data_IF_851808852030
#
_entry.id   IF_851808852030
#
_cell.length_a   1.000
_cell.length_b   1.000
_cell.length_c   1.000
_cell.angle_alpha   90.00
_cell.angle_beta   90.00
_cell.angle_gamma   90.00
#
_symmetry.space_group_name_H-M   'P 1'
#
loop_
_entity.id
_entity.type
_entity.pdbx_description
1 polymer ?
#
# COMPACT_ATOMS: atom_id res chain seq x y z
N UNK A 1 -63.57 -9.78 -54.12
CA UNK A 1 -64.87 -9.64 -53.65
C UNK A 1 -65.11 -9.47 -52.03
N UNK A 2 -66.20 -8.38 -51.85
CA UNK A 2 -66.17 -8.45 -50.24
C UNK A 2 -67.35 -8.62 -49.47
N UNK A 3 -67.23 -9.35 -48.66
CA UNK A 3 -69.18 -10.46 -48.31
C UNK A 3 -69.12 -9.15 -46.88
N UNK A 4 -70.26 -9.02 -46.70
CA UNK A 4 -70.52 -8.37 -45.57
C UNK A 4 -71.83 -9.26 -45.14
N UNK A 5 -71.77 -8.95 -44.15
CA UNK A 5 -72.69 -9.89 -43.35
C UNK A 5 -73.27 -9.22 -41.96
N UNK A 6 -74.42 -8.47 -41.87
CA UNK A 6 -75.08 -7.85 -40.73
C UNK A 6 -75.74 -8.49 -39.81
N UNK A 7 -76.03 -8.99 -38.50
CA UNK A 7 -76.69 -9.52 -37.41
C UNK A 7 -77.32 -8.46 -36.71
N UNK A 8 -78.00 -8.88 -35.80
CA UNK A 8 -78.41 -8.19 -34.29
C UNK A 8 -77.26 -7.26 -33.71
N UNK A 9 -76.53 -7.53 -33.93
CA UNK A 9 -75.27 -7.54 -33.00
C UNK A 9 -74.39 -6.45 -33.68
N UNK A 10 -73.68 -7.43 -34.87
CA UNK A 10 -72.89 -7.22 -35.12
C UNK A 10 -72.69 -6.96 -36.72
N UNK A 11 -71.82 -6.55 -37.26
CA UNK A 11 -71.65 -6.32 -39.01
C UNK A 11 -70.22 -7.35 -39.24
N UNK A 12 -70.21 -8.55 -40.33
CA UNK A 12 -68.84 -9.09 -40.35
C UNK A 12 -68.45 -8.71 -41.86
N UNK A 13 -67.53 -8.31 -41.99
CA UNK A 13 -67.03 -7.80 -43.81
C UNK A 13 -65.84 -8.99 -44.09
N UNK A 14 -66.06 -9.71 -44.61
CA UNK A 14 -64.75 -10.34 -44.99
C UNK A 14 -64.96 -10.28 -46.60
N UNK A 15 -63.21 -10.35 -46.56
CA UNK A 15 -62.10 -10.33 -47.85
C UNK A 15 -61.44 -11.72 -47.98
N UNK A 16 -60.79 -11.96 -49.46
CA UNK A 16 -60.25 -13.47 -49.19
C UNK A 16 -59.03 -12.87 -48.45
N UNK A 17 -58.49 -11.91 -47.97
CA UNK A 17 -57.21 -11.68 -46.91
C UNK A 17 -57.70 -11.43 -45.29
N UNK A 18 -58.68 -11.47 -45.04
CA UNK A 18 -59.66 -10.42 -44.10
C UNK A 18 -60.83 -10.54 -43.82
N UNK A 19 -60.92 -10.93 -42.32
CA UNK A 19 -62.09 -10.86 -41.69
C UNK A 19 -62.61 -10.12 -40.36
N UNK A 20 -63.23 -8.83 -40.72
CA UNK A 20 -63.65 -8.63 -39.22
C UNK A 20 -64.70 -9.02 -38.88
N UNK A 21 -65.10 -8.68 -37.56
CA UNK A 21 -66.79 -8.75 -36.89
C UNK A 21 -66.69 -7.50 -35.93
N UNK A 22 -67.39 -6.54 -36.56
CA UNK A 22 -67.83 -5.65 -35.81
C UNK A 22 -68.83 -5.05 -34.94
N UNK A 23 -68.59 -5.07 -33.36
CA UNK A 23 -69.70 -4.61 -32.88
C UNK A 23 -70.60 -2.83 -33.55
N UNK A 24 -72.30 -3.33 -34.08
CA UNK A 24 -72.70 -2.33 -34.55
C UNK A 24 -72.55 -0.90 -33.76
N UNK A 25 -72.42 -0.72 -32.28
CA UNK A 25 -72.24 0.49 -31.52
C UNK A 25 -71.07 0.97 -31.87
N UNK A 26 -69.91 0.44 -32.53
CA UNK A 26 -68.80 0.93 -32.63
C UNK A 26 -69.09 1.02 -34.36
N UNK A 27 -69.55 0.87 -34.91
CA UNK A 27 -69.66 1.75 -36.65
C UNK A 27 -70.04 3.21 -36.23
N UNK A 28 -68.91 3.93 -36.74
CA UNK A 28 -69.43 5.79 -37.06
C UNK A 28 -69.64 6.12 -39.05
N UNK A 29 -69.45 5.37 -39.17
CA UNK A 29 -69.25 5.24 -41.17
C UNK A 29 -70.09 4.58 -41.83
N UNK A 30 -70.64 5.41 -42.84
CA UNK A 30 -71.62 4.60 -44.22
C UNK A 30 -70.28 4.33 -45.16
N UNK A 31 -70.93 2.75 -45.58
CA UNK A 31 -69.95 2.59 -46.76
C UNK A 31 -70.11 2.92 -48.36
N UNK A 32 -69.37 3.81 -48.69
CA UNK A 32 -70.29 4.36 -50.09
C UNK A 32 -69.97 3.17 -50.98
N UNK A 33 -70.71 2.99 -52.20
CA UNK A 33 -70.84 1.94 -53.46
C UNK A 33 -71.38 2.93 -54.33
N UNK A 34 -71.34 1.93 -55.48
CA UNK A 34 -71.73 3.00 -56.70
C UNK A 34 -72.94 3.32 -57.00
N UNK A 35 -73.89 3.04 -56.20
CA UNK A 35 -75.25 3.60 -56.22
C UNK A 35 -75.68 4.12 -55.11
N UNK A 36 -74.52 5.22 -54.27
CA UNK A 36 -74.83 5.75 -53.37
C UNK A 36 -74.10 5.16 -52.09
N UNK A 37 -74.52 5.83 -50.75
CA UNK A 37 -73.93 5.30 -49.39
C UNK A 37 -74.82 4.96 -48.59
N UNK A 38 -74.73 3.69 -47.92
CA UNK A 38 -75.19 3.07 -46.85
C UNK A 38 -74.70 3.03 -45.06
N UNK A 39 -75.55 2.59 -44.14
CA UNK A 39 -75.43 2.36 -43.41
C UNK A 39 -74.89 0.46 -43.39
N UNK A 40 -73.67 0.40 -42.62
CA UNK A 40 -73.19 -0.86 -42.68
C UNK A 40 -73.56 -1.67 -41.66
N UNK A 41 -74.97 -1.19 -40.84
CA UNK A 41 -75.43 -1.72 -39.78
C UNK A 41 -76.77 -2.28 -40.72
N UNK A 42 -76.99 -1.76 -41.35
CA UNK A 42 -78.32 -1.72 -41.90
C UNK A 42 -78.62 -2.90 -43.84
N UNK A 43 -77.30 -3.38 -44.09
CA UNK A 43 -76.91 -3.90 -45.43
C UNK A 43 -77.27 -5.52 -45.52
N UNK A 44 -77.84 -6.31 -44.13
CA UNK A 44 -78.20 -7.06 -44.20
C UNK A 44 -77.10 -8.56 -44.97
N UNK A 45 -77.08 -9.59 -45.95
CA UNK A 45 -76.03 -10.02 -46.16
C UNK A 45 -75.96 -9.52 -47.63
N UNK A 46 -74.83 -9.29 -48.34
CA UNK A 46 -74.38 -8.42 -49.55
C UNK A 46 -73.13 -9.11 -49.70
N UNK A 47 -72.72 -9.17 -51.29
CA UNK A 47 -71.25 -9.53 -51.80
C UNK A 47 -71.42 -8.15 -52.99
N UNK A 48 -70.10 -7.71 -52.81
CA UNK A 48 -69.73 -6.61 -54.08
C UNK A 48 -68.47 -6.80 -54.58
N UNK A 49 -68.16 -6.13 -55.48
CA UNK A 49 -66.44 -6.65 -56.24
C UNK A 49 -65.89 -5.45 -55.37
N UNK A 50 -64.75 -5.07 -55.48
CA UNK A 50 -63.78 -4.13 -54.96
C UNK A 50 -64.19 -3.03 -55.93
N UNK A 51 -64.30 -2.94 -57.25
CA UNK A 51 -64.00 -1.66 -57.65
C UNK A 51 -65.63 -0.70 -57.69
N UNK A 52 -66.51 -1.77 -57.03
CA UNK A 52 -67.90 -0.34 -56.84
C UNK A 52 -68.02 -0.09 -54.88
N UNK A 53 -67.36 -0.40 -54.60
CA UNK A 53 -66.98 0.37 -53.13
C UNK A 53 -66.14 1.48 -53.30
N UNK A 54 -66.38 2.58 -52.57
CA UNK A 54 -65.38 3.99 -53.47
C UNK A 54 -65.22 4.68 -51.20
N UNK A 55 -63.99 4.98 -51.30
CA UNK A 55 -63.39 5.53 -49.94
C UNK A 55 -62.81 6.97 -50.64
N UNK A 56 -63.11 8.00 -50.10
CA UNK A 56 -62.94 9.17 -49.67
C UNK A 56 -62.63 9.49 -51.79
N UNK A 57 -63.80 9.77 -51.87
CA UNK A 57 -63.79 9.89 -53.84
C UNK A 57 -63.20 8.57 -54.63
N UNK A 58 -62.47 7.59 -54.12
CA UNK A 58 -62.10 6.69 -55.48
C UNK A 58 -62.72 5.35 -54.74
N UNK A 59 -62.29 4.54 -56.10
CA UNK A 59 -62.95 3.04 -55.80
C UNK A 59 -61.93 2.14 -55.37
N UNK A 60 -62.16 1.44 -53.53
CA UNK A 60 -61.58 0.64 -53.45
C UNK A 60 -60.60 -0.34 -54.03
N UNK A 61 -59.39 -0.24 -54.85
CA UNK A 61 -58.21 -1.07 -55.40
C UNK A 61 -57.98 -2.48 -55.23
N UNK A 62 -57.97 -2.51 -53.95
CA UNK A 62 -57.53 -3.85 -53.22
C UNK A 62 -57.71 -3.93 -51.69
N UNK A 63 -57.82 -5.31 -51.62
CA UNK A 63 -58.23 -5.43 -49.81
C UNK A 63 -57.75 -4.99 -48.66
N UNK A 64 -56.42 -4.35 -49.08
CA UNK A 64 -55.82 -3.72 -47.95
C UNK A 64 -56.07 -2.22 -47.43
N UNK A 65 -56.55 -1.48 -48.61
CA UNK A 65 -57.35 -0.56 -48.78
C UNK A 65 -58.44 -0.52 -48.56
N UNK A 66 -59.40 -1.10 -48.36
CA UNK A 66 -60.37 -1.43 -47.12
C UNK A 66 -60.34 -1.11 -45.84
N UNK A 67 -58.98 -2.40 -45.74
CA UNK A 67 -59.00 -2.52 -44.29
C UNK A 67 -57.97 -1.37 -43.55
N UNK A 68 -57.82 -0.99 -44.42
CA UNK A 68 -57.37 0.82 -43.96
C UNK A 68 -58.61 1.58 -43.77
N UNK A 69 -58.86 1.86 -44.81
CA UNK A 69 -60.47 2.43 -44.40
C UNK A 69 -61.29 1.62 -43.25
N UNK A 70 -61.64 0.74 -42.98
CA UNK A 70 -62.11 0.05 -41.33
C UNK A 70 -61.67 0.67 -40.87
N UNK A 71 -60.32 0.07 -40.60
CA UNK A 71 -59.54 0.85 -39.13
C UNK A 71 -59.45 2.17 -38.63
N UNK A 72 -59.82 3.25 -39.69
CA UNK A 72 -59.79 4.73 -39.58
C UNK A 72 -61.33 4.79 -39.19
N UNK A 73 -62.56 4.22 -39.49
CA UNK A 73 -63.55 4.72 -39.72
C UNK A 73 -64.48 3.69 -38.62
N UNK A 74 -64.12 2.86 -38.23
CA UNK A 74 -65.07 1.47 -37.51
C UNK A 74 -64.58 1.38 -36.35
N UNK A 75 -63.36 1.70 -35.94
CA UNK A 75 -63.09 1.87 -34.47
C UNK A 75 -62.34 2.81 -34.09
N UNK A 76 -62.63 3.12 -32.89
CA UNK A 76 -62.04 4.66 -32.13
C UNK A 76 -60.47 4.52 -31.60
N UNK A 77 -59.59 5.19 -32.62
CA UNK A 77 -58.48 5.51 -32.31
C UNK A 77 -58.32 6.50 -30.94
N UNK A 78 -58.06 6.09 -29.37
CA UNK A 78 -57.54 6.74 -28.45
C UNK A 78 -58.50 6.61 -27.44
N UNK A 79 -57.72 5.66 -25.74
CA UNK A 79 -57.32 5.74 -25.12
C UNK A 79 -58.60 5.05 -23.94
N UNK A 80 -57.95 3.65 -23.61
CA UNK A 80 -58.43 3.43 -22.28
C UNK A 80 -59.51 2.94 -21.50
N UNK A 81 -59.74 1.44 -21.77
CA UNK A 81 -60.24 0.71 -19.92
C UNK A 81 -60.81 -0.35 -19.81
N UNK A 82 -59.85 -1.29 -19.58
CA UNK A 82 -59.69 -2.67 -19.97
C UNK A 82 -61.60 -3.49 -20.12
N UNK A 83 -61.50 -4.52 -20.58
CA UNK A 83 -62.27 -5.34 -20.46
C UNK A 83 -62.32 -6.53 -21.25
N UNK A 84 -61.60 -7.60 -20.67
CA UNK A 84 -61.72 -9.14 -20.69
C UNK A 84 -60.98 -9.83 -22.40
N UNK A 85 -60.10 -10.94 -21.96
CA UNK A 85 -59.91 -11.60 -23.02
C UNK A 85 -60.97 -12.55 -23.24
N UNK A 86 -61.00 -12.28 -25.08
CA UNK A 86 -62.37 -12.55 -25.19
C UNK A 86 -62.73 -13.85 -25.65
N UNK A 87 -61.72 -15.01 -25.81
CA UNK A 87 -61.07 -16.37 -25.91
C UNK A 87 -59.58 -16.60 -26.16
N UNK A 88 -59.74 -17.77 -25.57
CA UNK A 88 -58.25 -18.31 -25.59
C UNK A 88 -58.43 -19.46 -25.92
N UNK A 89 -57.71 -19.61 -27.61
CA UNK A 89 -58.23 -21.38 -28.04
C UNK A 89 -56.92 -21.74 -27.77
N UNK A 90 -57.29 -23.14 -27.29
CA UNK A 90 -56.47 -23.89 -27.15
C UNK A 90 -55.08 -24.54 -28.52
N UNK A 91 -54.26 -24.54 -27.52
CA UNK A 91 -53.00 -24.70 -28.70
C UNK A 91 -52.69 -25.86 -28.38
N UNK A 92 -51.21 -26.70 -29.39
CA UNK A 92 -51.04 -28.02 -28.96
C UNK A 92 -49.98 -27.64 -27.56
N UNK A 93 -49.97 -28.86 -26.35
CA UNK A 93 -49.88 -28.54 -25.14
C UNK A 93 -50.05 -27.59 -24.07
N UNK A 94 -51.74 -27.22 -24.53
CA UNK A 94 -52.19 -26.08 -23.77
C UNK A 94 -53.53 -26.29 -23.24
N UNK A 95 -53.94 -26.26 -22.02
CA UNK A 95 -55.25 -26.66 -21.38
C UNK A 95 -56.19 -25.75 -21.19
N UNK A 96 -57.03 -25.45 -21.34
CA UNK A 96 -58.06 -23.75 -20.82
C UNK A 96 -58.82 -24.25 -20.02
N UNK A 97 -58.84 -24.13 -18.51
CA UNK A 97 -60.43 -23.93 -17.81
C UNK A 97 -60.86 -22.89 -17.82
N UNK A 98 -61.79 -23.23 -18.69
CA UNK A 98 -62.69 -21.98 -18.72
C UNK A 98 -64.03 -21.21 -17.82
N UNK A 99 -64.65 -22.70 -16.88
CA UNK A 99 -65.15 -22.42 -15.78
C UNK A 99 -65.47 -21.19 -15.15
N UNK A 100 -64.73 -20.55 -15.15
CA UNK A 100 -64.54 -18.80 -14.35
C UNK A 100 -64.12 -17.94 -15.73
N UNK A 101 -65.04 -17.42 -16.60
CA UNK A 101 -64.85 -16.51 -17.10
C UNK A 101 -64.65 -15.30 -17.25
N UNK A 102 -64.82 -14.86 -16.04
CA UNK A 102 -63.73 -13.80 -15.87
C UNK A 102 -62.62 -13.49 -14.95
N UNK A 103 -61.40 -15.35 -14.99
CA UNK A 103 -60.70 -15.81 -14.88
C UNK A 103 -60.28 -17.12 -15.17
N UNK A 104 -59.81 -17.11 -16.75
CA UNK A 104 -59.76 -18.71 -17.00
C UNK A 104 -58.49 -19.07 -16.93
N UNK A 105 -58.14 -20.36 -16.52
CA UNK A 105 -56.85 -20.90 -15.85
C UNK A 105 -56.21 -21.70 -16.94
N UNK A 106 -55.61 -21.23 -17.69
CA UNK A 106 -54.19 -21.43 -18.54
C UNK A 106 -53.14 -22.24 -18.13
N UNK A 107 -53.64 -23.71 -18.04
CA UNK A 107 -51.92 -24.45 -17.70
C UNK A 107 -51.54 -25.26 -19.21
N UNK A 108 -50.58 -25.57 -18.78
CA UNK A 108 -49.51 -25.95 -20.07
C UNK A 108 -48.97 -27.39 -19.51
N UNK A 109 -48.52 -28.57 -20.00
CA UNK A 109 -47.78 -29.80 -19.57
C UNK A 109 -46.27 -29.71 -20.18
N UNK A 110 -45.41 -28.41 -19.96
CA UNK A 110 -44.49 -28.08 -20.69
C UNK A 110 -43.78 -29.47 -19.44
N UNK A 111 -42.93 -30.20 -20.01
CA UNK A 111 -41.78 -30.61 -19.46
C UNK A 111 -40.82 -29.34 -19.58
N UNK A 112 -40.07 -29.56 -18.93
CA UNK A 112 -39.32 -28.62 -18.13
C UNK A 112 -37.93 -28.16 -19.62
N UNK A 113 -38.48 -27.76 -19.70
CA UNK A 113 -37.53 -26.93 -21.13
C UNK A 113 -35.93 -27.71 -21.01
N UNK A 114 -35.56 -28.31 -22.42
CA UNK A 114 -34.00 -28.47 -22.43
C UNK A 114 -33.74 -27.35 -23.23
N UNK A 115 -32.30 -27.08 -22.27
CA UNK A 115 -31.60 -26.01 -22.75
C UNK A 115 -31.66 -25.69 -24.19
N UNK A 116 -31.52 -26.42 -25.10
CA UNK A 116 -31.52 -26.71 -26.46
C UNK A 116 -32.75 -25.41 -26.94
N UNK A 117 -34.11 -25.93 -26.40
CA UNK A 117 -35.45 -24.78 -26.97
C UNK A 117 -35.56 -23.03 -26.52
N UNK A 118 -34.39 -23.03 -26.11
CA UNK A 118 -34.75 -21.32 -25.86
C UNK A 118 -33.88 -20.65 -27.01
N UNK A 119 -34.45 -20.07 -27.42
CA UNK A 119 -33.76 -19.04 -28.11
C UNK A 119 -34.31 -17.46 -27.35
N UNK A 120 -33.45 -16.48 -27.94
CA UNK A 120 -32.93 -15.55 -26.89
C UNK A 120 -32.22 -16.13 -25.53
N UNK A 121 -31.03 -17.03 -25.65
CA UNK A 121 -30.49 -16.98 -24.19
C UNK A 121 -30.55 -15.55 -23.45
N UNK A 122 -30.01 -15.75 -22.07
CA UNK A 122 -29.34 -13.83 -21.95
C UNK A 122 -27.73 -15.10 -21.65
N UNK A 123 -26.93 -14.01 -21.94
CA UNK A 123 -25.38 -14.33 -21.45
C UNK A 123 -25.07 -15.04 -20.84
N UNK A 124 -24.89 -16.58 -20.79
CA UNK A 124 -24.61 -17.66 -19.44
C UNK A 124 -24.36 -18.86 -20.37
N UNK A 125 -22.83 -18.87 -20.67
CA UNK A 125 -22.51 -20.12 -20.68
C UNK A 125 -22.35 -21.07 -21.68
N UNK A 126 -21.81 -21.37 -22.44
CA UNK A 126 -21.74 -22.26 -23.43
C UNK A 126 -21.75 -23.91 -22.83
N UNK A 127 -22.59 -24.55 -23.69
CA UNK A 127 -22.93 -25.92 -23.50
C UNK A 127 -21.06 -26.83 -23.49
N UNK A 128 -21.25 -27.37 -22.47
CA UNK A 128 -19.36 -27.52 -22.79
C UNK A 128 -18.05 -26.76 -21.73
N UNK A 129 -18.55 -25.66 -21.50
CA UNK A 129 -18.22 -24.90 -20.85
C UNK A 129 -17.58 -25.47 -18.90
N UNK A 130 -16.31 -25.63 -18.51
CA UNK A 130 -16.15 -26.13 -17.49
C UNK A 130 -16.91 -25.06 -16.06
N UNK A 131 -16.97 -25.41 -15.55
CA UNK A 131 -17.28 -25.11 -14.13
C UNK A 131 -16.44 -24.19 -13.73
N UNK A 132 -14.91 -23.58 -14.05
CA UNK A 132 -14.41 -22.68 -13.78
C UNK A 132 -14.43 -21.82 -14.87
N UNK A 133 -15.06 -21.67 -16.24
CA UNK A 133 -15.00 -21.09 -17.10
C UNK A 133 -16.59 -20.27 -16.75
N UNK A 134 -17.45 -20.97 -15.86
CA UNK A 134 -19.28 -20.71 -15.71
C UNK A 134 -19.34 -19.29 -14.76
N UNK A 135 -17.74 -19.68 -13.84
CA UNK A 135 -17.77 -18.72 -12.35
C UNK A 135 -16.99 -17.45 -12.49
N UNK A 136 -15.96 -17.84 -13.80
CA UNK A 136 -16.17 -16.31 -14.46
C UNK A 136 -16.68 -15.51 -15.13
N UNK A 137 -17.45 -15.67 -16.02
CA UNK A 137 -18.33 -15.28 -16.30
C UNK A 137 -19.45 -14.53 -16.21
N UNK A 138 -19.68 -15.03 -14.61
CA UNK A 138 -20.71 -14.61 -13.34
C UNK A 138 -19.97 -13.63 -12.41
N UNK A 139 -18.87 -13.57 -12.76
CA UNK A 139 -17.88 -12.46 -12.14
C UNK A 139 -17.85 -12.69 -10.35
N UNK A 140 -17.97 -13.98 -9.99
CA UNK A 140 -17.69 -14.49 -8.93
C UNK A 140 -16.15 -14.17 -8.33
N UNK A 141 -15.22 -13.63 -9.01
CA UNK A 141 -14.12 -13.24 -8.62
C UNK A 141 -13.20 -14.87 -8.61
N UNK A 142 -11.77 -14.58 -8.55
CA UNK A 142 -10.92 -15.64 -8.52
C UNK A 142 -11.03 -16.84 -7.63
N UNK A 143 -11.46 -16.51 -6.14
CA UNK A 143 -11.72 -17.07 -4.93
C UNK A 143 -13.14 -18.13 -4.96
N UNK A 144 -14.00 -17.99 -6.14
CA UNK A 144 -15.15 -19.24 -6.25
C UNK A 144 -14.51 -20.08 -7.73
N UNK A 145 -13.26 -19.64 -8.18
CA UNK A 145 -12.26 -20.74 -8.98
C UNK A 145 -11.13 -22.01 -8.26
N UNK A 146 -11.00 -21.93 -7.45
CA UNK A 146 -10.75 -22.90 -6.45
C UNK A 146 -11.23 -24.01 -5.55
N UNK A 147 -11.42 -24.84 -5.02
CA UNK A 147 -12.11 -25.59 -4.33
C UNK A 147 -11.82 -25.31 -2.98
N UNK A 148 -12.76 -25.34 -2.04
CA UNK A 148 -12.69 -24.98 -0.96
C UNK A 148 -11.97 -25.26 0.17
N UNK A 149 -11.60 -26.71 -0.05
CA UNK A 149 -9.83 -27.24 0.10
C UNK A 149 -8.92 -26.34 0.56
N UNK A 150 -8.52 -25.36 -0.75
CA UNK A 150 -7.49 -24.42 -0.82
C UNK A 150 -7.86 -23.47 -0.11
N UNK A 151 -9.14 -22.89 0.58
CA UNK A 151 -8.87 -21.91 1.32
C UNK A 151 -8.98 -22.57 3.03
N UNK A 152 -8.10 -21.86 3.73
CA UNK A 152 -8.26 -21.86 4.89
C UNK A 152 -9.41 -21.40 6.25
N UNK A 153 -10.78 -22.55 6.03
CA UNK A 153 -11.58 -22.30 6.64
C UNK A 153 -11.39 -22.58 8.19
N UNK A 154 -12.19 -22.27 8.96
CA UNK A 154 -12.55 -22.34 10.56
C UNK A 154 -13.08 -23.85 10.65
N UNK A 155 -13.43 -24.67 9.76
CA UNK A 155 -13.59 -25.99 9.62
C UNK A 155 -12.57 -26.60 9.47
N UNK A 156 -11.67 -26.59 9.06
CA UNK A 156 -10.38 -27.39 8.52
C UNK A 156 -9.12 -27.65 9.91
N UNK A 157 -9.50 -27.40 11.19
CA UNK A 157 -8.69 -27.09 12.07
C UNK A 157 -7.17 -27.13 11.84
N UNK A 158 -6.71 -28.22 11.90
CA UNK A 158 -4.89 -28.17 11.87
C UNK A 158 -4.32 -27.91 10.99
N UNK A 159 -5.29 -27.87 9.35
CA UNK A 159 -4.75 -27.47 8.00
C UNK A 159 -4.92 -25.98 7.80
N UNK A 160 -6.13 -25.43 8.68
CA UNK A 160 -5.90 -23.86 8.51
C UNK A 160 -5.17 -23.48 9.62
N UNK A 161 -4.20 -23.82 10.45
CA UNK A 161 -3.68 -23.92 11.71
C UNK A 161 -2.17 -23.55 10.99
N UNK A 162 -1.51 -24.05 9.35
CA UNK A 162 -0.82 -24.49 8.61
C UNK A 162 -0.78 -23.52 8.00
N UNK A 163 -2.02 -22.51 7.66
CA UNK A 163 -2.09 -21.36 6.71
C UNK A 163 -1.29 -20.50 7.70
N UNK A 164 -0.78 -19.32 6.53
CA UNK A 164 -0.60 -18.10 7.42
C UNK A 164 -1.99 -17.38 7.31
N UNK A 165 -1.87 -17.09 9.54
CA UNK A 165 -2.85 -16.32 10.14
C UNK A 165 -2.91 -14.87 9.90
N UNK A 166 -3.77 -14.25 10.13
CA UNK A 166 -3.27 -13.06 10.58
C UNK A 166 -2.77 -12.14 11.01
N UNK A 167 -2.36 -13.11 12.20
CA UNK A 167 -0.84 -13.56 13.80
C UNK A 167 0.44 -13.60 12.97
N UNK A 168 0.72 -14.15 11.36
CA UNK A 168 1.49 -14.27 10.66
C UNK A 168 1.76 -13.06 9.41
N UNK A 169 0.99 -12.69 9.39
CA UNK A 169 0.77 -11.08 8.77
C UNK A 169 1.54 -10.09 9.84
N UNK A 170 2.05 -10.45 10.66
CA UNK A 170 2.68 -9.24 11.87
C UNK A 170 4.08 -8.86 11.27
N UNK A 171 4.15 -7.72 10.34
CA UNK A 171 5.00 -6.93 9.86
C UNK A 171 4.88 -6.42 11.51
N UNK A 172 6.01 -6.27 11.72
CA UNK A 172 6.61 -6.30 13.33
C UNK A 172 5.50 -5.02 13.68
N UNK A 173 4.61 -5.78 14.96
CA UNK A 173 3.77 -4.51 15.25
C UNK A 173 4.09 -3.65 16.31
N UNK A 174 4.43 -2.45 16.59
CA UNK A 174 5.57 -1.87 17.33
C UNK A 174 3.79 -1.38 18.28
N UNK A 175 4.35 -1.33 19.80
CA UNK A 175 3.56 -0.53 20.42
C UNK A 175 4.21 0.99 20.61
N UNK A 176 3.35 2.01 19.87
CA UNK A 176 3.83 3.37 19.77
C UNK A 176 3.57 3.99 21.34
N UNK A 177 4.78 4.81 21.93
CA UNK A 177 4.47 5.49 22.89
C UNK A 177 5.00 7.03 22.28
N UNK A 178 4.96 8.01 23.17
CA UNK A 178 4.75 9.38 22.87
C UNK A 178 5.34 10.18 24.07
N UNK A 179 6.77 10.74 23.72
CA UNK A 179 6.73 11.48 24.83
C UNK A 179 7.24 13.44 24.41
N UNK A 180 6.27 13.94 25.04
CA UNK A 180 6.37 15.46 24.90
C UNK A 180 6.80 16.00 25.96
N UNK A 181 7.46 17.62 25.84
CA UNK A 181 7.56 18.23 26.63
C UNK A 181 6.20 19.10 27.72
N UNK A 182 5.33 18.91 27.08
CA UNK A 182 4.07 19.21 28.02
C UNK A 182 2.76 17.70 28.12
N UNK A 183 3.87 16.86 28.30
CA UNK A 183 3.13 15.17 29.08
C UNK A 183 3.15 14.90 30.31
N UNK A 184 2.93 13.83 31.02
CA UNK A 184 2.80 13.51 32.30
C UNK A 184 3.18 12.38 32.33
N UNK A 185 4.58 12.05 33.12
CA UNK A 185 4.79 10.58 33.86
C UNK A 185 3.51 9.58 34.00
N UNK A 186 2.59 10.28 34.46
CA UNK A 186 1.56 8.96 35.09
C UNK A 186 0.31 8.59 34.03
N UNK A 187 0.70 9.31 32.49
CA UNK A 187 0.37 8.92 31.36
C UNK A 187 0.40 7.67 31.00
N UNK A 188 -0.68 7.09 30.40
CA UNK A 188 -0.04 5.88 29.66
C UNK A 188 1.07 6.03 28.66
N UNK A 189 1.11 7.16 27.93
CA UNK A 189 2.18 7.37 27.10
C UNK A 189 1.71 6.95 25.38
N UNK A 190 0.47 6.60 25.19
CA UNK A 190 0.09 5.49 23.99
C UNK A 190 -0.79 6.20 22.88
N UNK A 191 -0.93 7.91 23.51
CA UNK A 191 -1.48 8.78 22.11
C UNK A 191 -0.38 9.93 22.60
N UNK A 192 -0.41 10.56 21.29
CA UNK A 192 0.22 11.92 21.71
C UNK A 192 -0.62 13.00 22.63
N UNK A 193 -2.09 13.21 23.21
CA UNK A 193 -3.48 13.46 23.52
C UNK A 193 -2.58 13.30 24.91
N UNK A 194 -2.14 12.20 25.59
CA UNK A 194 -1.81 11.29 27.04
C UNK A 194 -0.10 11.26 26.74
N UNK A 195 0.65 11.78 26.33
CA UNK A 195 2.55 11.22 26.33
C UNK A 195 3.01 11.68 27.51
N UNK A 196 3.96 10.65 27.71
CA UNK A 196 5.18 11.02 28.74
C UNK A 196 5.56 12.06 28.83
N UNK A 197 6.28 12.63 29.77
CA UNK A 197 7.38 13.73 30.03
C UNK A 197 8.46 13.74 30.02
N UNK A 198 8.67 12.47 30.05
CA UNK A 198 10.42 12.08 30.22
C UNK A 198 11.03 11.16 29.22
N UNK A 199 12.08 11.30 28.96
CA UNK A 199 13.21 9.93 28.53
C UNK A 199 13.20 8.97 29.09
N UNK A 200 12.88 8.77 30.31
CA UNK A 200 13.02 7.78 31.21
C UNK A 200 11.88 6.98 31.31
N UNK A 201 10.68 6.72 31.37
CA UNK A 201 9.94 6.38 31.17
C UNK A 201 9.98 5.34 30.43
N UNK A 202 10.70 5.52 28.65
CA UNK A 202 11.23 4.63 27.76
C UNK A 202 11.56 3.66 27.94
N UNK A 203 12.46 3.72 28.92
CA UNK A 203 13.39 2.35 29.71
C UNK A 203 12.51 1.80 30.53
N UNK A 204 11.14 1.93 30.97
CA UNK A 204 10.18 0.86 31.72
C UNK A 204 9.64 -0.14 30.56
N UNK A 205 9.84 0.21 28.92
CA UNK A 205 9.36 -0.58 28.22
C UNK A 205 9.91 -2.34 28.26
N UNK A 206 8.93 -2.85 27.84
CA UNK A 206 9.56 -4.20 28.16
C UNK A 206 10.30 -4.73 26.93
N UNK A 207 11.13 -5.46 27.65
CA UNK A 207 12.32 -6.23 26.52
C UNK A 207 11.88 -7.09 25.43
N UNK A 208 10.29 -7.57 25.78
CA UNK A 208 9.95 -8.65 24.50
C UNK A 208 8.92 -7.85 23.76
N UNK A 209 8.56 -6.68 24.32
CA UNK A 209 7.26 -5.58 23.16
C UNK A 209 8.10 -4.96 21.49
N UNK A 210 7.85 -5.20 20.77
CA UNK A 210 8.44 -4.10 19.99
C UNK A 210 7.85 -2.86 19.91
N UNK A 211 8.81 -1.84 20.70
CA UNK A 211 8.48 -0.46 20.48
C UNK A 211 8.50 0.79 19.55
N UNK A 212 8.08 1.62 19.82
CA UNK A 212 8.23 2.61 18.63
C UNK A 212 8.22 4.10 20.17
N UNK A 213 8.84 4.98 20.29
CA UNK A 213 9.31 5.89 21.23
C UNK A 213 9.04 7.19 20.12
N UNK A 214 8.29 7.86 20.33
CA UNK A 214 8.20 9.17 19.88
C UNK A 214 8.02 10.45 20.25
N UNK A 215 8.95 11.30 20.15
CA UNK A 215 9.41 12.36 20.31
C UNK A 215 9.04 14.00 19.73
N UNK A 216 8.13 14.61 20.70
CA UNK A 216 7.40 15.77 19.71
C UNK A 216 8.33 16.66 19.41
N UNK A 217 7.98 16.63 17.63
CA UNK A 217 8.34 17.70 16.98
C UNK A 217 8.82 19.21 18.22
N UNK A 218 10.10 19.51 17.63
CA UNK A 218 10.79 20.86 18.37
C UNK A 218 11.16 20.88 19.68
N UNK A 219 10.42 19.56 20.75
CA UNK A 219 10.76 19.78 21.99
C UNK A 219 12.11 19.44 22.42
N UNK A 220 12.42 20.01 23.57
CA UNK A 220 13.99 19.49 23.83
C UNK A 220 13.85 18.47 25.31
N UNK A 221 14.25 17.71 25.19
CA UNK A 221 14.46 16.70 26.50
C UNK A 221 15.88 16.05 26.92
N UNK A 222 15.85 16.52 28.20
CA UNK A 222 16.81 16.35 28.92
C UNK A 222 17.48 15.34 29.37
N UNK A 223 18.71 14.37 29.00
CA UNK A 223 19.23 13.55 29.92
C UNK A 223 19.10 12.86 28.67
N UNK A 224 19.24 10.81 28.34
CA UNK A 224 19.73 10.07 27.72
C UNK A 224 18.00 9.10 27.80
N UNK A 225 18.53 8.74 26.60
CA UNK A 225 17.49 6.93 26.05
C UNK A 225 17.93 5.86 25.79
N UNK A 226 17.63 4.84 26.44
CA UNK A 226 18.55 3.73 26.48
C UNK A 226 17.76 2.51 26.27
N UNK A 227 17.87 1.43 25.68
CA UNK A 227 17.35 0.41 25.48
C UNK A 227 18.40 -0.89 26.02
N UNK A 228 18.15 -2.14 26.55
CA UNK A 228 19.04 -2.88 26.87
C UNK A 228 18.22 -4.35 26.52
N UNK A 229 19.23 -5.04 25.41
CA UNK A 229 18.37 -6.74 25.36
C UNK A 229 17.37 -6.78 24.37
N UNK A 230 17.32 -5.49 24.01
CA UNK A 230 15.62 -5.42 23.12
C UNK A 230 15.84 -5.91 22.02
N UNK A 231 15.43 -7.29 21.64
CA UNK A 231 16.08 -8.10 20.44
C UNK A 231 14.39 -8.04 19.44
N UNK A 232 13.43 -7.63 19.63
CA UNK A 232 12.39 -7.88 19.29
C UNK A 232 11.80 -6.53 18.69
N UNK A 233 12.81 -5.26 18.50
CA UNK A 233 12.86 -4.30 17.64
C UNK A 233 12.10 -2.72 18.82
N UNK A 234 13.22 -1.88 18.10
CA UNK A 234 13.18 -0.38 18.74
C UNK A 234 13.43 0.47 18.04
N UNK A 235 12.43 1.64 17.73
CA UNK A 235 12.40 3.03 16.96
C UNK A 235 11.65 4.16 17.91
N UNK A 236 13.07 4.86 17.60
CA UNK A 236 13.35 5.85 18.19
C UNK A 236 13.03 7.35 17.00
N UNK A 237 11.93 7.98 17.30
CA UNK A 237 11.90 8.84 16.15
C UNK A 237 10.91 10.45 16.64
N UNK A 238 11.20 11.27 15.56
CA UNK A 238 10.14 12.39 15.87
C UNK A 238 8.67 12.37 15.69
N UNK A 239 7.61 12.79 16.10
CA UNK A 239 6.55 12.88 15.62
C UNK A 239 5.68 14.31 15.62
N UNK A 240 4.65 14.94 15.35
CA UNK A 240 3.78 15.92 15.13
C UNK A 240 4.32 16.96 14.45
N UNK A 241 5.59 17.11 13.66
CA UNK A 241 6.18 18.20 12.95
C UNK A 241 7.24 17.70 12.14
N UNK A 242 7.63 18.82 11.59
CA UNK A 242 8.78 18.12 10.48
C UNK A 242 10.74 19.11 11.36
N UNK A 243 10.38 19.23 12.68
CA UNK A 243 11.23 20.03 13.63
C UNK A 243 11.93 18.65 13.87
N UNK A 244 13.01 18.33 13.96
CA UNK A 244 13.72 17.26 14.55
C UNK A 244 13.19 17.27 16.66
N UNK A 245 12.91 16.63 17.14
CA UNK A 245 13.45 16.54 18.48
C UNK A 245 14.50 16.87 19.41
N UNK A 246 14.82 17.35 20.34
CA UNK A 246 16.06 17.31 20.32
C UNK A 246 16.44 16.45 21.87
N UNK A 247 17.13 15.40 22.14
CA UNK A 247 18.10 15.03 23.31
C UNK A 247 19.14 15.41 23.13
N UNK A 248 19.02 16.35 24.72
CA UNK A 248 20.16 16.75 25.59
C UNK A 248 21.05 16.12 26.70
N UNK A 249 21.91 15.93 26.62
CA UNK A 249 22.22 14.85 27.64
C UNK A 249 22.90 16.35 29.18
N UNK A 250 22.47 15.81 29.83
CA UNK A 250 23.08 16.50 31.21
C UNK A 250 24.39 16.38 31.83
N UNK A 251 25.32 15.10 31.50
CA UNK A 251 26.69 14.99 32.09
C UNK A 251 27.30 14.55 30.87
N UNK A 252 28.62 14.32 31.05
CA UNK A 252 29.71 13.87 30.01
C UNK A 252 30.04 12.30 30.07
N UNK A 253 29.17 11.74 30.95
CA UNK A 253 29.25 10.60 31.15
C UNK A 253 28.44 9.91 30.49
N UNK A 254 27.32 10.10 30.15
CA UNK A 254 25.98 9.36 29.54
C UNK A 254 26.22 9.91 27.95
N UNK A 255 25.34 8.75 27.44
CA UNK A 255 24.94 8.55 25.77
C UNK A 255 23.97 9.53 25.62
N UNK A 256 23.76 9.99 24.62
CA UNK A 256 22.45 10.25 24.03
C UNK A 256 21.11 9.23 23.61
N UNK A 257 21.67 8.87 23.30
CA UNK A 257 20.83 7.68 22.81
C UNK A 257 21.94 5.99 22.80
N UNK A 258 21.19 5.31 23.98
CA UNK A 258 22.05 4.18 24.24
C UNK A 258 21.41 2.55 23.74
N UNK A 259 22.09 2.17 22.90
CA UNK A 259 21.43 0.80 22.73
C UNK A 259 22.71 -0.20 23.00
N UNK A 260 22.29 -1.22 23.97
CA UNK A 260 22.69 -2.40 24.20
C UNK A 260 22.58 -3.53 23.94
N UNK A 261 22.94 -4.87 23.49
CA UNK A 261 22.35 -5.90 23.16
C UNK A 261 21.36 -5.82 22.54
N UNK A 262 20.64 -4.88 21.42
CA UNK A 262 19.29 -4.79 20.80
C UNK A 262 19.41 -5.72 19.30
N UNK A 263 18.62 -5.71 18.51
CA UNK A 263 18.58 -5.78 17.45
C UNK A 263 16.78 -5.15 16.65
N UNK A 264 16.90 -5.19 15.52
CA UNK A 264 15.83 -4.52 14.88
C UNK A 264 15.44 -3.26 15.47
N UNK A 265 16.50 -2.33 15.56
CA UNK A 265 16.90 -0.99 15.81
C UNK A 265 16.99 0.22 14.83
N UNK A 266 15.58 1.13 14.75
CA UNK A 266 15.72 2.18 14.10
C UNK A 266 16.07 3.54 15.07
N UNK A 267 16.85 4.56 14.66
CA UNK A 267 17.05 5.73 15.17
C UNK A 267 16.98 7.03 14.15
N UNK A 268 15.75 7.71 14.40
CA UNK A 268 15.80 8.41 13.04
C UNK A 268 15.35 9.71 13.69
N UNK A 269 15.25 10.83 12.80
CA UNK A 269 14.98 12.20 12.72
C UNK A 269 14.74 12.76 13.76
N UNK A 270 15.90 12.54 14.72
CA UNK A 270 16.05 13.27 16.47
C UNK A 270 17.42 13.99 15.86
N UNK A 271 17.62 15.36 17.03
CA UNK A 271 18.72 16.24 17.00
C UNK A 271 19.49 15.30 18.58
N UNK A 272 20.76 15.02 18.40
CA UNK A 272 21.27 14.67 19.79
C UNK A 272 22.33 15.94 20.16
N UNK A 273 22.44 16.23 21.21
CA UNK A 273 23.47 17.45 21.75
C UNK A 273 23.86 16.74 23.04
N UNK A 274 25.33 17.06 23.07
CA UNK A 274 26.38 16.71 23.87
C UNK A 274 26.59 18.42 25.15
N UNK A 275 27.67 18.27 25.80
CA UNK A 275 28.18 19.17 26.68
C UNK A 275 29.18 19.97 26.01
N UNK A 276 29.76 19.92 25.08
CA UNK A 276 30.95 20.66 23.93
C UNK A 276 31.72 19.33 23.70
N UNK A 277 32.54 19.59 22.69
CA UNK A 277 33.57 18.40 21.59
C UNK A 277 34.78 18.89 22.76
N UNK A 278 34.98 19.77 23.72
CA UNK A 278 35.80 19.85 25.11
C UNK A 278 35.91 18.93 26.03
N UNK A 279 34.88 18.87 26.54
CA UNK A 279 34.07 18.63 27.41
C UNK A 279 34.33 16.94 27.64
N UNK A 280 35.53 16.49 28.24
CA UNK A 280 35.85 15.16 28.50
C UNK A 280 34.53 14.23 29.11
N UNK A 281 34.49 12.98 28.89
CA UNK A 281 33.78 12.22 29.05
C UNK A 281 33.23 10.78 28.23
N UNK A 282 32.95 9.60 28.58
CA UNK A 282 33.00 8.69 27.86
C UNK A 282 31.45 8.37 27.46
N UNK A 283 30.75 9.66 27.20
CA UNK A 283 29.44 9.81 26.59
C UNK A 283 29.57 10.12 25.37
N UNK A 284 28.71 9.37 24.33
CA UNK A 284 28.70 9.59 22.99
C UNK A 284 27.69 9.71 22.51
N UNK A 285 27.19 10.26 21.38
CA UNK A 285 25.82 11.01 21.16
C UNK A 285 24.71 9.91 20.55
N UNK A 286 24.81 8.81 19.59
CA UNK A 286 24.41 7.69 19.64
C UNK A 286 25.31 6.58 20.08
N UNK A 287 25.38 5.07 20.78
CA UNK A 287 26.10 4.69 21.40
C UNK A 287 25.37 3.22 21.21
N UNK A 288 25.95 2.62 20.21
CA UNK A 288 25.26 1.03 19.92
C UNK A 288 26.34 0.20 20.36
N UNK A 289 26.11 -1.04 21.33
CA UNK A 289 27.28 -1.99 21.63
C UNK A 289 26.47 -3.39 21.48
N UNK A 290 26.93 -4.11 21.31
CA UNK A 290 27.05 -5.66 21.48
C UNK A 290 28.31 -6.48 21.79
N UNK A 291 27.80 -7.07 23.57
CA UNK A 291 29.07 -7.82 23.90
C UNK A 291 28.44 -9.34 24.15
N UNK A 292 27.27 -10.01 23.70
CA UNK A 292 26.40 -10.90 23.65
C UNK A 292 27.26 -12.08 22.92
N UNK A 293 27.10 -13.20 23.09
CA UNK A 293 27.44 -14.49 22.20
C UNK A 293 26.29 -14.44 20.85
N UNK A 294 25.16 -13.44 21.36
CA UNK A 294 23.88 -13.35 19.89
C UNK A 294 24.34 -12.25 18.99
N UNK A 295 23.87 -13.13 18.03
CA UNK A 295 24.01 -12.06 16.63
C UNK A 295 23.10 -11.33 16.87
N UNK A 296 23.79 -9.53 16.87
CA UNK A 296 22.76 -8.49 16.68
C UNK A 296 22.65 -8.27 15.12
N UNK A 297 21.23 -7.68 14.59
CA UNK A 297 20.76 -7.40 13.65
C UNK A 297 19.92 -6.19 13.34
N UNK A 298 20.12 -5.98 11.83
CA UNK A 298 19.06 -4.76 11.28
C UNK A 298 19.14 -3.78 12.35
N UNK A 299 20.19 -2.99 12.29
CA UNK A 299 20.92 -1.48 12.80
C UNK A 299 20.55 -0.26 11.56
N UNK A 300 19.87 0.59 12.02
CA UNK A 300 19.31 1.70 11.17
C UNK A 300 19.49 2.58 11.72
N UNK A 301 20.43 3.85 11.36
CA UNK A 301 20.25 5.50 12.20
C UNK A 301 20.32 6.10 10.88
N UNK A 302 19.57 7.18 10.52
CA UNK A 302 19.06 8.02 9.53
C UNK A 302 18.39 9.30 9.70
N UNK A 303 19.20 10.22 9.23
CA UNK A 303 18.39 11.16 9.16
C UNK A 303 18.45 12.07 11.21
N UNK A 304 19.82 11.78 11.39
CA UNK A 304 20.23 12.06 12.93
C UNK A 304 21.26 13.37 12.59
N UNK A 305 20.80 14.70 13.57
CA UNK A 305 21.76 15.17 13.81
C UNK A 305 22.55 15.12 15.21
N UNK A 306 23.94 14.95 15.07
CA UNK A 306 24.23 14.46 16.46
C UNK A 306 25.48 15.62 16.59
N UNK A 307 25.81 16.52 17.79
CA UNK A 307 26.86 16.93 17.63
C UNK A 307 27.16 17.38 19.62
N UNK A 308 28.17 17.92 19.85
CA UNK A 308 28.68 18.77 20.78
C UNK A 308 29.23 17.65 21.63
N UNK A 309 29.67 16.57 21.35
CA UNK A 309 30.49 15.15 22.29
C UNK A 309 31.23 15.13 22.16
N UNK A 310 32.03 14.71 23.43
CA UNK A 310 33.75 14.87 23.96
C UNK A 310 34.29 13.56 23.64
N UNK A 311 33.38 12.27 23.52
CA UNK A 311 33.82 11.19 22.27
C UNK A 311 33.35 11.30 21.21
N UNK A 312 32.47 10.63 20.87
CA UNK A 312 31.92 10.21 19.66
C UNK A 312 30.38 10.65 19.32
N UNK A 313 30.44 11.26 17.90
CA UNK A 313 29.04 11.38 17.36
C UNK A 313 28.48 10.10 17.50
N UNK A 314 28.77 9.23 16.77
CA UNK A 314 27.98 7.80 16.93
C UNK A 314 29.57 7.11 16.32
N UNK A 315 28.87 5.93 17.71
CA UNK A 315 29.74 4.53 17.83
C UNK A 315 29.17 3.48 17.94
N UNK A 316 29.88 2.52 17.21
CA UNK A 316 29.13 0.94 17.29
C UNK A 316 30.07 0.39 17.31
N UNK A 317 30.50 -0.63 18.81
CA UNK A 317 31.16 -1.41 19.23
C UNK A 317 30.79 -2.65 19.24
N UNK A 318 31.35 -4.17 19.62
CA UNK A 318 31.14 -5.10 19.98
C UNK A 318 32.49 -5.87 21.02
N UNK A 319 31.90 -6.70 21.75
CA UNK A 319 32.41 -7.89 22.14
C UNK A 319 32.93 -8.96 21.56
N UNK A 320 33.73 -9.36 21.18
CA UNK A 320 33.59 -10.50 19.88
C UNK A 320 35.08 -11.36 19.70
N UNK A 321 34.67 -12.70 20.33
CA UNK A 321 35.28 -13.81 19.89
C UNK A 321 35.93 -13.93 18.77
N UNK A 322 37.40 -14.33 18.86
CA UNK A 322 38.02 -13.97 17.75
C UNK A 322 37.05 -15.02 16.29
N UNK A 323 37.30 -14.57 15.30
CA UNK A 323 36.24 -14.70 13.82
C UNK A 323 34.77 -15.01 14.10
N UNK A 324 34.14 -14.36 14.56
CA UNK A 324 32.73 -13.99 14.86
C UNK A 324 31.97 -13.05 14.23
N UNK A 325 31.04 -12.67 13.62
CA UNK A 325 30.18 -11.90 13.22
C UNK A 325 29.26 -11.69 14.35
N UNK A 326 29.52 -10.34 14.66
CA UNK A 326 28.53 -9.74 15.90
C UNK A 326 27.88 -9.03 15.88
N UNK A 327 27.49 -8.33 14.91
CA UNK A 327 26.60 -7.02 14.19
C UNK A 327 26.48 -7.69 12.48
N UNK A 328 25.27 -7.76 12.41
CA UNK A 328 24.67 -8.19 10.62
C UNK A 328 23.68 -7.17 10.29
N UNK A 329 23.60 -6.37 9.61
CA UNK A 329 23.08 -5.17 8.65
C UNK A 329 22.94 -3.76 9.70
N UNK A 330 24.00 -3.30 9.24
CA UNK A 330 24.16 -1.93 9.63
C UNK A 330 24.09 -0.68 8.96
N UNK A 331 23.27 0.00 8.58
CA UNK A 331 22.79 1.10 7.94
C UNK A 331 23.19 2.87 8.46
N UNK A 332 23.98 3.25 8.75
CA UNK A 332 24.10 4.62 9.01
C UNK A 332 23.76 5.78 7.70
N UNK A 333 22.99 5.92 7.81
CA UNK A 333 22.33 7.11 6.47
C UNK A 333 22.04 8.67 6.64
N UNK A 334 22.31 9.57 5.71
CA UNK A 334 21.79 11.04 5.50
C UNK A 334 22.27 11.51 7.31
N UNK A 335 22.93 11.19 7.75
CA UNK A 335 23.11 12.05 9.27
C UNK A 335 23.97 13.17 9.33
N UNK A 336 24.25 14.10 10.16
CA UNK A 336 24.92 15.24 10.21
C UNK A 336 25.60 14.88 11.73
N UNK A 337 26.58 14.59 11.85
CA UNK A 337 27.52 14.08 12.92
C UNK A 337 28.84 15.36 12.67
N UNK A 338 28.38 16.45 13.76
CA UNK A 338 29.56 17.27 13.72
C UNK A 338 29.91 18.45 14.95
N UNK A 339 30.97 19.05 15.22
CA UNK A 339 31.62 19.89 16.36
C UNK A 339 31.29 18.36 17.62
N UNK A 340 31.37 17.42 17.35
CA UNK A 340 32.01 16.56 18.25
C UNK A 340 34.06 16.48 18.46
N UNK A 341 34.47 15.74 19.44
CA UNK A 341 35.74 15.33 19.02
C UNK A 341 36.30 14.11 18.09
N UNK A 342 35.29 13.05 17.93
CA UNK A 342 35.13 11.97 16.69
C UNK A 342 34.02 12.10 15.86
N UNK A 343 34.17 11.74 14.96
CA UNK A 343 32.71 11.71 14.07
C UNK A 343 32.09 10.30 14.37
N UNK A 344 32.10 9.58 13.16
CA UNK A 344 31.86 8.13 12.96
C UNK A 344 32.49 7.14 13.40
N UNK A 345 32.40 5.97 14.06
CA UNK A 345 32.85 5.15 14.77
C UNK A 345 32.59 3.67 15.18
N UNK A 346 33.67 2.92 14.33
CA UNK A 346 32.94 0.95 14.08
C UNK A 346 34.46 0.59 15.23
N UNK A 347 33.91 -0.61 15.72
CA UNK A 347 35.48 -0.95 15.79
C UNK A 347 34.78 -2.55 16.89
N UNK A 348 35.58 -3.65 16.72
CA UNK A 348 35.63 -4.63 17.23
C UNK A 348 36.50 -5.10 18.26
N UNK A 349 36.33 -6.38 19.17
CA UNK A 349 37.86 -6.78 20.01
C UNK A 349 38.87 -7.01 19.07
N UNK A 350 39.97 -6.52 19.25
CA UNK A 350 41.01 -6.47 19.06
C UNK A 350 41.73 -8.10 18.37
N UNK A 351 41.29 -9.08 18.78
CA UNK A 351 41.65 -10.22 18.94
C UNK A 351 41.04 -10.99 17.45
N UNK A 352 39.67 -10.09 17.12
CA UNK A 352 38.67 -10.66 15.76
C UNK A 352 39.19 -9.78 14.92
N UNK A 353 39.15 -10.86 13.58
CA UNK A 353 39.70 -10.03 12.55
C UNK A 353 38.89 -9.23 11.46
N UNK A 354 37.10 -9.86 11.50
CA UNK A 354 36.36 -9.17 10.94
C UNK A 354 35.04 -9.57 11.68
N UNK A 355 33.92 -7.95 12.55
CA UNK A 355 32.83 -8.55 13.44
C UNK A 355 31.52 -8.08 12.77
N UNK A 356 31.65 -7.02 11.73
CA UNK A 356 30.26 -6.43 11.65
C UNK A 356 30.12 -6.62 9.57
N UNK A 357 29.12 -7.53 9.19
CA UNK A 357 28.73 -7.91 7.73
C UNK A 357 27.62 -7.07 7.21
N UNK A 358 27.52 -7.03 6.27
CA UNK A 358 26.46 -6.32 5.58
C UNK A 358 25.92 -4.59 5.92
N UNK A 359 27.49 -3.82 6.02
CA UNK A 359 27.30 -2.44 6.35
C UNK A 359 27.56 -1.58 5.45
N UNK A 360 26.26 -0.19 5.34
CA UNK A 360 26.28 0.62 4.76
C UNK A 360 26.28 1.77 5.56
N UNK A 361 27.75 3.04 4.71
CA UNK A 361 27.42 4.16 5.69
C UNK A 361 27.65 4.83 4.45
N UNK A 362 26.34 5.70 4.41
CA UNK A 362 26.27 6.21 3.29
C UNK A 362 25.59 7.64 3.43
N UNK A 363 26.11 9.07 2.27
CA UNK A 363 25.24 10.39 2.08
C UNK A 363 24.92 10.88 3.73
N UNK A 364 26.19 10.83 4.82
CA UNK A 364 26.95 11.39 5.90
C UNK A 364 27.43 12.76 5.48
N UNK A 365 26.92 13.49 6.67
CA UNK A 365 27.92 15.06 6.43
C UNK A 365 28.75 14.52 8.22
N UNK A 366 30.22 14.38 7.78
CA UNK A 366 30.84 14.64 9.01
C UNK A 366 32.16 15.60 9.14
N UNK A 367 31.85 16.84 9.81
CA UNK A 367 32.22 17.80 9.99
C UNK A 367 32.85 18.30 11.15
N UNK A 368 33.56 19.44 11.25
CA UNK A 368 34.20 19.97 13.01
C UNK A 368 34.45 19.33 13.78
N UNK A 369 34.46 17.72 13.68
CA UNK A 369 35.09 16.94 14.60
C UNK A 369 36.60 17.39 14.74
N UNK A 370 36.82 18.21 15.65
CA UNK A 370 38.54 19.25 15.68
C UNK A 370 39.21 17.86 16.08
N UNK A 371 38.85 16.94 17.12
CA UNK A 371 39.47 15.97 18.18
C UNK A 371 40.19 17.10 19.08
N UNK A 372 41.07 16.57 19.72
CA UNK A 372 41.55 17.02 20.82
C UNK A 372 43.04 17.18 21.08
N UNK A 373 43.59 18.13 21.70
CA UNK A 373 45.24 17.94 21.66
C UNK A 373 45.75 17.83 23.53
N UNK A 374 44.78 17.40 23.81
CA UNK A 374 44.91 16.64 25.31
C UNK A 374 45.07 15.28 24.96
N UNK A 375 44.55 14.04 24.06
CA UNK A 375 44.41 13.09 23.68
C UNK A 375 45.67 13.18 23.03
N UNK A 376 46.62 12.16 23.39
CA UNK A 376 47.93 11.75 23.00
C UNK A 376 48.25 10.62 22.88
N UNK A 377 47.74 9.48 23.99
CA UNK A 377 47.45 8.12 23.88
C UNK A 377 46.76 7.81 22.61
N UNK A 378 46.30 7.73 21.97
CA UNK A 378 45.56 7.72 20.69
C UNK A 378 44.69 8.86 19.98
N UNK A 379 44.34 8.32 18.84
CA UNK A 379 44.05 9.31 17.52
C UNK A 379 42.59 9.71 18.26
N UNK A 380 42.41 11.46 17.51
CA UNK A 380 40.91 11.73 17.95
C UNK A 380 40.96 12.54 16.77
N UNK A 381 39.71 13.30 16.42
CA UNK A 381 39.50 13.95 15.48
C UNK A 381 38.84 13.78 13.87
N UNK A 382 38.99 12.16 13.77
CA UNK A 382 38.09 11.38 12.63
C UNK A 382 37.01 11.85 12.07
N UNK A 383 36.64 12.31 10.93
CA UNK A 383 35.27 12.61 10.31
C UNK A 383 34.65 11.14 10.57
N UNK A 384 35.04 9.69 9.64
CA UNK A 384 34.47 8.48 9.77
C UNK A 384 35.94 7.52 10.01
N UNK A 385 35.48 6.81 10.68
CA UNK A 385 36.74 5.91 10.77
C UNK A 385 35.99 4.36 11.13
N UNK A 386 36.22 3.42 10.82
CA UNK A 386 35.73 2.06 10.55
C UNK A 386 36.35 1.03 10.67
N UNK A 387 36.30 0.03 11.56
CA UNK A 387 36.79 -1.45 11.77
C UNK A 387 35.86 -2.48 11.91
N UNK A 388 36.30 -3.51 11.23
CA UNK A 388 35.86 -4.80 11.86
C UNK A 388 34.95 -4.79 10.64
N UNK A 389 34.78 -4.62 9.82
CA UNK A 389 33.80 -4.49 8.80
C UNK A 389 34.62 -5.57 7.90
N UNK A 390 33.74 -6.85 7.45
CA UNK A 390 33.64 -8.08 6.32
C UNK A 390 32.48 -7.59 5.31
N UNK A 391 32.92 -7.31 4.34
CA UNK A 391 32.35 -6.49 2.56
C UNK A 391 31.75 -5.35 3.20
N UNK A 392 31.57 -4.20 3.16
CA UNK A 392 30.58 -3.41 3.57
C UNK A 392 30.83 -1.87 2.16
N UNK A 393 30.36 -0.97 2.45
CA UNK A 393 30.27 0.13 1.56
C UNK A 393 30.25 1.81 2.06
N UNK A 394 31.09 2.45 2.30
CA UNK A 394 30.91 3.56 2.21
C UNK A 394 30.89 4.90 1.44
N UNK A 395 29.47 5.01 1.15
CA UNK A 395 29.26 5.59 -0.01
C UNK A 395 28.66 7.12 -0.02
N UNK A 396 29.32 8.02 -1.03
CA UNK A 396 28.10 9.24 -1.42
C UNK A 396 28.54 10.06 0.22
N UNK A 397 29.81 10.07 1.48
CA UNK A 397 29.83 10.85 2.74
C UNK A 397 30.59 12.14 2.14
N UNK A 398 30.37 12.85 2.82
CA UNK A 398 30.98 14.33 2.97
C UNK A 398 31.55 14.43 4.21
N UNK A 399 32.83 14.45 4.34
CA UNK A 399 33.76 14.82 5.63
C UNK A 399 34.90 15.70 5.73
N UNK A 400 34.88 16.92 6.39
CA UNK A 400 35.65 18.05 5.77
C UNK A 400 35.80 18.45 7.64
N UNK A 401 37.24 19.47 7.79
CA UNK A 401 37.42 20.54 8.51
C UNK A 401 37.48 19.48 9.85
N UNK A 402 37.83 18.39 9.75
CA UNK A 402 38.03 17.49 11.03
C UNK A 402 39.48 17.48 11.76
N UNK A 403 39.70 16.87 12.46
CA UNK A 403 41.17 16.65 13.29
C UNK A 403 42.14 17.75 13.50
N UNK A 404 41.80 19.17 13.26
CA UNK A 404 43.03 20.11 13.32
C UNK A 404 43.05 20.34 14.70
N UNK A 405 42.62 19.82 15.65
CA UNK A 405 43.26 19.65 16.74
C UNK A 405 43.88 18.37 17.62
N UNK A 406 43.94 17.47 16.63
CA UNK A 406 44.24 16.28 16.91
C UNK A 406 46.12 16.07 16.96
N UNK A 407 46.67 15.59 18.36
CA UNK A 407 47.91 15.99 18.70
C UNK A 407 48.47 14.52 18.96
N UNK A 408 47.87 13.59 18.43
CA UNK A 408 48.74 12.15 18.53
C UNK A 408 49.64 12.07 16.97
N UNK A 409 50.43 11.75 17.66
CA UNK A 409 51.81 11.26 16.98
C UNK A 409 51.94 9.92 16.38
N UNK A 410 50.91 8.62 16.69
CA UNK A 410 50.54 7.67 16.36
C UNK A 410 50.10 6.73 15.34
N UNK A 411 49.41 7.38 14.38
CA UNK A 411 48.24 7.75 13.41
C UNK A 411 47.03 8.13 13.73
N UNK A 412 46.55 8.53 12.47
CA UNK A 412 45.30 9.19 12.09
C UNK A 412 45.16 10.98 12.89
N UNK A 413 44.60 11.69 12.67
CA UNK A 413 43.35 11.49 12.05
C UNK A 413 43.45 11.31 10.45
N UNK A 414 41.93 10.58 9.45
CA UNK A 414 41.38 11.25 8.19
C UNK A 414 40.53 11.18 8.75
N UNK A 415 39.86 12.08 7.38
CA UNK A 415 38.47 12.45 6.81
C UNK A 415 37.46 11.05 6.60
N UNK A 416 37.79 10.02 6.29
CA UNK A 416 37.48 8.93 5.90
C UNK A 416 37.82 7.61 5.91
N UNK A 417 38.39 6.86 7.03
CA UNK A 417 39.60 5.89 6.29
C UNK A 417 38.80 4.34 7.57
N UNK A 418 39.66 3.25 7.18
CA UNK A 418 39.48 1.70 7.28
C UNK A 418 40.82 1.69 8.26
N UNK A 419 40.55 1.03 9.01
CA UNK A 419 41.52 -0.19 9.30
C UNK A 419 40.66 -1.38 10.12
N UNK A 420 41.57 -2.89 10.11
CA UNK A 420 40.83 -4.21 10.48
C UNK A 420 39.63 -4.56 9.71
N UNK A 421 39.37 -4.46 8.31
CA UNK A 421 38.46 -4.39 7.51
C UNK A 421 38.61 -5.52 6.03
N UNK A 422 37.90 -5.91 5.74
CA UNK A 422 38.35 -6.75 4.59
C UNK A 422 37.00 -6.77 3.29
N UNK A 423 37.39 -6.44 2.28
CA UNK A 423 36.43 -6.25 1.02
C UNK A 423 35.66 -5.54 1.16
N UNK A 424 35.94 -3.92 2.08
CA UNK A 424 35.53 -2.99 1.75
C UNK A 424 35.49 -1.71 1.00
N UNK A 425 34.86 -1.73 -0.19
CA UNK A 425 34.71 -0.43 -0.47
C UNK A 425 34.73 1.31 -0.39
N UNK A 426 35.39 2.17 -0.22
CA UNK A 426 35.13 3.44 0.01
C UNK A 426 34.84 4.11 -1.70
N UNK A 427 33.52 4.37 -1.84
CA UNK A 427 32.85 4.88 -3.67
C UNK A 427 32.60 6.20 -3.17
N UNK A 428 32.83 7.26 -4.27
CA UNK A 428 32.13 8.46 -4.23
C UNK A 428 31.98 9.30 -3.03
N UNK A 429 32.82 9.43 -2.43
CA UNK A 429 32.86 9.92 -0.79
C UNK A 429 33.94 11.42 -1.11
N UNK A 430 33.32 12.41 -0.80
CA UNK A 430 33.98 13.79 -0.67
C UNK A 430 34.54 13.62 0.81
N UNK A 431 36.33 14.37 0.29
CA UNK A 431 37.11 14.48 1.77
C UNK A 431 37.42 15.41 1.92
N UNK A 432 37.87 16.51 2.48
CA UNK A 432 38.43 17.76 2.03
C UNK A 432 38.62 18.95 3.40
N UNK A 433 39.53 19.24 3.56
CA UNK A 433 40.44 21.02 4.40
C UNK A 433 40.33 20.09 5.92
N UNK A 434 41.25 18.46 6.01
CA UNK A 434 41.01 17.90 7.39
C UNK A 434 42.46 18.13 7.48
N UNK A 435 42.96 17.88 8.54
CA UNK A 435 43.79 18.86 9.53
C UNK A 435 44.47 17.48 10.62
N UNK A 436 45.54 17.77 10.73
CA UNK A 436 46.33 17.34 11.90
C UNK A 436 47.23 18.33 12.58
N UNK A 437 47.36 18.12 13.89
CA UNK A 437 48.13 19.55 14.68
C UNK A 437 49.38 20.00 14.82
N UNK A 438 50.09 19.46 13.65
CA UNK A 438 51.32 19.10 13.56
C UNK A 438 52.25 18.18 13.27
N UNK A 439 51.23 16.76 13.32
CA UNK A 439 51.68 15.52 13.71
C UNK A 439 51.24 14.77 12.25
N UNK A 440 51.36 13.67 12.48
CA UNK A 440 51.29 12.73 11.34
C UNK A 440 49.84 12.67 10.92
N UNK A 441 49.67 12.50 9.37
CA UNK A 441 48.31 12.12 8.49
C UNK A 441 47.66 13.41 8.40
N UNK A 442 46.31 13.74 9.00
CA UNK A 442 45.47 14.95 8.34
C UNK A 442 44.65 14.76 6.74
N UNK A 443 44.95 13.21 6.31
CA UNK A 443 44.98 13.03 5.14
C UNK A 443 42.94 12.81 4.32
N UNK A 444 42.80 12.88 3.41
CA UNK A 444 41.32 12.61 2.58
C UNK A 444 40.94 11.50 3.11
N UNK A 445 41.88 11.00 2.37
CA UNK A 445 41.45 8.74 2.94
C UNK A 445 42.46 7.89 3.24
N UNK A 446 42.13 6.94 3.95
CA UNK A 446 43.31 5.89 4.55
C UNK A 446 42.84 4.80 4.04
N UNK A 447 43.59 3.77 3.99
CA UNK A 447 43.47 2.16 4.51
C UNK A 447 44.33 1.67 4.98
N UNK A 448 44.04 1.10 6.37
CA UNK A 448 45.23 1.62 7.35
C UNK A 448 45.19 -0.14 7.66
N UNK A 449 46.23 -0.52 9.00
CA UNK A 449 46.23 -1.76 9.39
C UNK A 449 45.38 -2.82 9.36
N UNK A 450 45.64 -3.88 8.81
CA UNK A 450 44.80 -5.22 8.84
C UNK A 450 43.52 -5.21 8.03
N UNK A 451 43.68 -4.02 6.81
CA UNK A 451 43.09 -4.33 5.32
C UNK A 451 43.34 -5.43 4.74
N UNK A 452 42.11 -5.85 4.24
CA UNK A 452 42.68 -6.76 3.02
C UNK A 452 40.96 -6.78 2.30
N UNK A 453 41.70 -6.82 0.71
CA UNK A 453 40.86 -6.55 -0.71
C UNK A 453 40.13 -5.05 -0.15
N UNK A 454 40.75 -4.37 0.58
CA UNK A 454 39.57 -2.87 0.34
C UNK A 454 39.87 -1.89 -0.68
N UNK A 455 39.45 -1.30 -0.99
CA UNK A 455 39.07 -0.49 -1.98
C UNK A 455 38.42 0.85 -1.90
N UNK A 456 39.97 2.00 -2.45
CA UNK A 456 39.13 3.22 -2.83
C UNK A 456 38.50 3.65 -4.08
N UNK A 457 37.79 4.07 -4.21
CA UNK A 457 37.43 4.31 -6.08
C UNK A 457 36.25 5.48 -5.83
N UNK A 458 36.22 5.87 -7.36
CA UNK A 458 35.52 7.39 -7.68
C UNK A 458 35.36 8.67 -6.24
N UNK A 459 36.42 9.01 -5.38
CA UNK A 459 36.11 9.59 -4.56
C UNK A 459 36.93 10.77 -4.69
N UNK A 460 36.59 11.77 -4.13
CA UNK A 460 37.56 13.30 -4.56
C UNK A 460 38.21 13.89 -3.60
N UNK A 461 39.23 14.21 -3.15
CA UNK A 461 40.12 14.64 -2.14
C UNK A 461 41.07 15.90 -2.42
N UNK A 462 41.04 16.98 -1.47
CA UNK A 462 41.33 18.41 -1.81
C UNK A 462 41.37 19.14 -0.42
N UNK A 463 42.58 19.93 -0.60
CA UNK A 463 42.88 20.73 0.38
C UNK A 463 43.21 19.82 2.14
N UNK A 464 43.08 18.55 2.02
CA UNK A 464 43.72 18.39 3.63
C UNK A 464 45.25 18.52 3.98
N UNK A 465 45.39 18.46 4.83
CA UNK A 465 47.37 18.79 5.33
C UNK A 465 47.89 17.64 5.40
N UNK A 466 47.29 16.21 5.57
CA UNK A 466 48.21 15.22 4.56
C UNK A 466 47.78 14.68 3.53
N UNK A 467 48.66 13.64 3.03
CA UNK A 467 48.28 13.24 1.56
C UNK A 467 46.89 12.27 1.54
N UNK A 468 46.48 12.26 0.64
CA UNK A 468 45.16 11.75 0.25
C UNK A 468 45.19 10.37 0.20
#
# INVERSE_FOLDING_TARGET
MIKITTTAKTVTIETPGFKWNIVKSRIKGQIPYASGTRLLTEMGEVTLPFGEVQGNGDAFGTAEDLQAWIESNCFSTGGGTGEGVQSIVEGPGITVDSSDPGNPIVSSNFSNPTWSEVDEKPEFMAAGDTAAQARAAIGLGSASTRPAGDFATSAQGAKADTAVQPGDLVGQVYTTYYISSTGLDSNNGLTPETPWLTLDKAQDIAIDEPARVLLRSGDTFHGGIGFVGKTTGVIVSTYGGEVPATINVIDSASHGVNIYNCSNVEITNIKVVGLGASTWGNGSGIFIYNDTHLLGVNYRIHRCEVTQFGAYGLVVGMDAEPGTIKIKGLEISDCKIHGNMNGIFTYGNKDSEYSIEDAVIKGNETYDNLGSGSVTWGQSGSGIMICGFLGGTINKNKSWNNGHNSNYSGGGPYGIWLYNCKGTVISHCESFDNGAAGTADGGGFDIDGGCQDCVIEYCYSHNNYGPA
#
